data_IF_178443591379
#
_entry.id   IF_178443591379
#
_cell.length_a   1.000
_cell.length_b   1.000
_cell.length_c   1.000
_cell.angle_alpha   90.00
_cell.angle_beta   90.00
_cell.angle_gamma   90.00
#
_symmetry.space_group_name_H-M   'P 1'
#
loop_
_entity.id
_entity.type
_entity.pdbx_description
1 polymer ?
#
# COMPACT_ATOMS: atom_id res chain seq x y z
N UNK A 1 -18.45 -64.37 -25.45
CA UNK A 1 -17.27 -63.80 -25.18
C UNK A 1 -16.70 -62.80 -24.59
N UNK A 2 -15.68 -62.28 -23.96
CA UNK A 2 -14.87 -61.72 -23.56
C UNK A 2 -15.75 -61.06 -21.79
N UNK A 3 -14.93 -61.22 -21.24
CA UNK A 3 -13.97 -61.32 -19.78
C UNK A 3 -13.86 -61.09 -18.61
N UNK A 4 -13.05 -61.83 -17.72
CA UNK A 4 -12.21 -61.30 -16.52
C UNK A 4 -13.02 -60.12 -15.59
N UNK A 5 -12.86 -60.99 -14.28
CA UNK A 5 -12.79 -59.97 -12.80
C UNK A 5 -11.59 -59.16 -12.68
N UNK A 6 -11.43 -58.17 -12.33
CA UNK A 6 -10.55 -58.35 -11.39
C UNK A 6 -10.58 -57.04 -10.51
N UNK A 7 -9.86 -57.84 -8.99
CA UNK A 7 -10.08 -56.49 -7.79
C UNK A 7 -8.70 -55.44 -7.64
N UNK A 8 -9.46 -54.14 -6.72
CA UNK A 8 -8.15 -54.20 -5.93
C UNK A 8 -7.86 -52.55 -6.30
N UNK A 9 -7.97 -52.05 -5.20
CA UNK A 9 -7.16 -50.73 -4.59
C UNK A 9 -7.37 -49.39 -5.09
N UNK A 10 -7.63 -48.46 -3.55
CA UNK A 10 -7.04 -47.58 -3.46
C UNK A 10 -5.95 -46.71 -4.14
N UNK A 11 -6.48 -45.58 -5.25
CA UNK A 11 -5.60 -44.34 -5.38
C UNK A 11 -6.64 -42.63 -5.47
N UNK A 12 -6.25 -42.07 -4.56
CA UNK A 12 -6.58 -40.62 -4.41
C UNK A 12 -5.32 -40.05 -5.61
N UNK A 13 -5.65 -39.26 -6.93
CA UNK A 13 -5.11 -38.23 -7.31
C UNK A 13 -5.84 -36.97 -6.85
N UNK A 14 -5.41 -35.71 -6.53
CA UNK A 14 -4.80 -34.48 -6.37
C UNK A 14 -5.44 -34.00 -7.92
N UNK A 15 -5.96 -32.73 -7.37
CA UNK A 15 -5.91 -31.51 -7.94
C UNK A 15 -5.61 -31.11 -9.21
N UNK A 16 -6.60 -30.64 -10.50
CA UNK A 16 -5.95 -29.65 -11.27
C UNK A 16 -7.50 -28.65 -12.01
N UNK A 17 -7.85 -28.04 -12.00
CA UNK A 17 -8.63 -27.06 -11.93
C UNK A 17 -9.20 -25.59 -11.89
N UNK A 18 -8.05 -24.69 -11.25
CA UNK A 18 -8.71 -23.29 -11.22
C UNK A 18 -9.33 -22.91 -12.21
N UNK A 19 -10.87 -22.73 -12.10
CA UNK A 19 -11.60 -21.88 -13.63
C UNK A 19 -11.49 -20.96 -12.99
N UNK A 20 -10.90 -20.39 -14.13
CA UNK A 20 -11.16 -19.33 -14.88
C UNK A 20 -12.00 -18.06 -14.79
N UNK A 21 -12.66 -17.80 -14.00
CA UNK A 21 -13.54 -16.96 -14.55
C UNK A 21 -13.15 -15.27 -14.62
N UNK A 22 -12.61 -15.11 -15.38
CA UNK A 22 -12.89 -13.58 -16.21
C UNK A 22 -14.11 -13.05 -15.90
N UNK A 23 -14.68 -12.44 -15.10
CA UNK A 23 -15.66 -11.17 -15.30
C UNK A 23 -15.55 -10.17 -15.74
N UNK A 24 -15.73 -10.19 -16.84
CA UNK A 24 -16.43 -9.34 -17.75
C UNK A 24 -15.93 -7.91 -17.90
N UNK A 25 -15.07 -7.50 -18.72
CA UNK A 25 -15.26 -6.26 -19.06
C UNK A 25 -16.82 -5.49 -19.48
N UNK A 26 -17.20 -4.45 -18.91
CA UNK A 26 -17.67 -3.17 -19.38
C UNK A 26 -17.30 -2.28 -19.69
N UNK A 27 -16.99 -1.58 -20.60
CA UNK A 27 -16.95 -0.11 -21.20
C UNK A 27 -17.76 0.72 -20.33
N UNK A 28 -17.74 1.60 -19.36
CA UNK A 28 -18.38 2.62 -19.18
C UNK A 28 -17.61 3.45 -17.93
N UNK A 29 -16.73 4.42 -18.76
CA UNK A 29 -15.64 5.23 -17.70
C UNK A 29 -14.95 4.24 -16.89
N UNK A 30 -13.90 4.16 -17.63
CA UNK A 30 -12.65 3.14 -17.13
C UNK A 30 -11.50 3.84 -16.00
N UNK A 31 -12.81 4.14 -15.02
CA UNK A 31 -12.07 4.33 -13.63
C UNK A 31 -11.45 3.36 -12.89
N UNK A 32 -10.22 2.26 -13.32
CA UNK A 32 -9.73 1.47 -12.57
C UNK A 32 -9.87 1.68 -10.96
N UNK A 33 -10.67 1.14 -10.06
CA UNK A 33 -10.84 1.12 -9.04
C UNK A 33 -9.41 0.65 -8.57
N UNK A 34 -8.62 1.65 -7.90
CA UNK A 34 -7.20 1.36 -7.34
C UNK A 34 -7.55 0.66 -5.84
N UNK A 35 -7.17 -0.72 -5.78
CA UNK A 35 -7.59 -1.08 -4.85
C UNK A 35 -7.18 -0.21 -3.30
N UNK A 36 -7.59 -0.14 -2.67
CA UNK A 36 -7.79 0.76 -1.53
C UNK A 36 -7.15 0.25 -0.55
N UNK A 37 -6.02 0.63 0.37
CA UNK A 37 -5.56 0.08 1.99
C UNK A 37 -5.87 1.01 2.86
N UNK A 38 -5.52 0.84 4.19
CA UNK A 38 -5.18 1.21 5.37
C UNK A 38 -3.58 1.71 6.17
N UNK A 39 -3.14 2.67 5.86
CA UNK A 39 -1.71 2.94 6.15
C UNK A 39 -2.17 3.86 7.76
N UNK A 40 -0.77 3.79 8.44
CA UNK A 40 -0.88 4.37 9.78
C UNK A 40 0.12 5.56 9.24
N UNK A 41 0.15 7.00 9.25
CA UNK A 41 1.29 7.70 9.05
C UNK A 41 1.47 8.09 10.40
N UNK A 42 2.45 7.86 10.73
CA UNK A 42 3.61 8.49 12.43
C UNK A 42 4.01 9.63 11.91
N UNK A 43 3.39 10.75 12.80
CA UNK A 43 4.45 12.31 12.53
C UNK A 43 5.56 12.18 13.41
N UNK A 44 6.79 12.82 13.29
CA UNK A 44 7.93 13.15 14.02
C UNK A 44 8.32 14.37 14.12
N UNK A 45 8.78 14.77 15.49
CA UNK A 45 9.45 15.71 15.46
C UNK A 45 8.62 17.06 15.00
N UNK A 46 9.14 17.81 14.13
CA UNK A 46 8.06 19.50 13.74
C UNK A 46 7.01 18.85 13.12
N UNK A 47 6.92 17.64 12.37
CA UNK A 47 5.57 17.22 11.54
C UNK A 47 4.38 16.90 12.68
N UNK A 48 4.59 16.28 14.08
CA UNK A 48 3.19 15.86 14.99
C UNK A 48 3.17 17.05 15.58
N UNK A 49 3.62 18.45 16.36
CA UNK A 49 4.07 19.96 16.24
C UNK A 49 2.79 20.67 15.43
N UNK A 50 3.13 20.14 13.94
CA UNK A 50 2.16 21.07 12.95
C UNK A 50 0.97 20.12 12.36
N UNK A 51 0.87 18.96 12.60
CA UNK A 51 -0.27 17.62 12.32
C UNK A 51 -1.07 18.10 13.39
N UNK A 52 -0.54 18.28 15.01
CA UNK A 52 -1.39 18.23 15.98
C UNK A 52 -1.91 16.50 16.61
N UNK A 53 -0.98 15.70 15.77
CA UNK A 53 -1.00 14.13 16.40
C UNK A 53 0.05 13.57 16.21
N UNK A 54 0.52 12.52 16.90
CA UNK A 54 1.37 11.38 16.82
C UNK A 54 1.35 10.57 15.63
N UNK A 55 0.03 10.08 15.71
CA UNK A 55 -0.07 9.06 14.05
C UNK A 55 -1.65 9.49 13.91
N UNK A 56 -2.25 8.94 12.47
CA UNK A 56 -3.47 8.81 11.64
C UNK A 56 -3.53 7.76 10.88
N UNK A 57 -4.80 7.32 11.11
CA UNK A 57 -5.16 5.98 10.13
C UNK A 57 -5.56 6.99 8.61
N UNK A 58 -4.94 6.45 7.78
CA UNK A 58 -5.59 7.05 5.95
C UNK A 58 -6.16 6.04 5.29
N UNK A 59 -6.74 6.42 4.79
CA UNK A 59 -7.05 5.16 3.30
C UNK A 59 -6.40 5.66 2.19
N UNK A 60 -5.83 5.08 1.26
CA UNK A 60 -4.96 5.40 -0.29
C UNK A 60 -4.97 4.50 -0.79
N UNK A 61 -5.21 4.76 -2.01
CA UNK A 61 -4.75 3.46 -2.73
C UNK A 61 -3.37 2.89 -2.77
N UNK A 62 -3.82 1.50 -2.84
CA UNK A 62 -2.64 0.49 -2.89
C UNK A 62 -0.81 0.77 -3.59
N UNK A 63 -1.58 1.48 -5.11
CA UNK A 63 -0.08 1.92 -5.23
C UNK A 63 -0.71 3.08 -5.53
N UNK A 64 0.41 4.64 -5.09
CA UNK A 64 0.25 5.68 -5.11
C UNK A 64 1.95 6.11 -4.97
N UNK A 65 1.98 7.22 -5.85
CA UNK A 65 3.61 8.16 -6.08
C UNK A 65 3.46 8.42 -4.35
N UNK A 66 4.64 8.78 -4.05
CA UNK A 66 5.13 9.54 -2.88
C UNK A 66 4.61 11.04 -2.47
N UNK A 67 4.51 12.13 -3.89
CA UNK A 67 4.03 12.83 -4.02
C UNK A 67 2.45 12.96 -4.01
N UNK A 68 1.77 12.18 -4.73
CA UNK A 68 0.27 12.13 -4.34
C UNK A 68 0.33 11.43 -2.97
N UNK A 69 0.40 10.68 -2.22
CA UNK A 69 0.28 10.43 -0.89
C UNK A 69 0.51 11.58 -0.07
N UNK A 70 1.90 12.52 -0.33
CA UNK A 70 1.89 13.93 0.15
C UNK A 70 0.64 14.73 0.32
N UNK A 71 0.01 14.90 -1.22
CA UNK A 71 -1.12 15.52 -1.22
C UNK A 71 -2.43 15.45 -0.40
N UNK A 72 -2.19 14.06 -0.30
CA UNK A 72 -3.18 13.29 0.69
C UNK A 72 -3.72 14.01 2.23
N UNK A 73 -1.93 13.78 2.55
CA UNK A 73 -1.77 14.00 3.82
C UNK A 73 -1.46 15.53 4.32
N UNK A 74 -1.06 16.46 2.98
CA UNK A 74 -1.43 17.95 3.15
C UNK A 74 -2.67 18.52 2.71
N UNK A 75 -3.76 17.92 2.06
CA UNK A 75 -4.92 17.87 2.35
C UNK A 75 -5.87 18.03 3.44
N UNK A 76 -5.26 17.21 4.82
CA UNK A 76 -5.47 17.00 5.85
C UNK A 76 -5.06 17.57 6.90
N UNK A 77 -3.84 18.32 6.09
CA UNK A 77 -3.02 18.79 7.70
C UNK A 77 -2.70 19.82 7.04
N UNK A 78 -2.82 21.38 6.23
CA UNK A 78 -2.44 22.27 5.19
C UNK A 78 -1.25 22.87 5.76
N UNK A 79 -1.05 22.95 7.46
CA UNK A 79 -0.04 23.56 7.31
C UNK A 79 1.67 22.34 7.43
N UNK A 80 1.42 21.62 7.06
CA UNK A 80 2.58 20.89 6.80
C UNK A 80 3.20 21.11 5.37
N UNK A 81 2.63 22.32 4.81
CA UNK A 81 3.01 22.43 3.31
C UNK A 81 4.09 22.78 3.48
N UNK A 82 4.47 24.10 4.64
CA UNK A 82 5.86 24.93 4.72
C UNK A 82 7.13 24.06 5.24
N UNK A 83 7.02 22.48 5.44
CA UNK A 83 7.29 21.62 5.49
C UNK A 83 8.22 20.70 4.34
N UNK A 84 6.99 20.59 3.06
CA UNK A 84 7.31 19.96 2.14
C UNK A 84 8.41 19.59 1.84
N UNK A 85 9.72 20.41 0.94
CA UNK A 85 10.64 20.36 0.99
C UNK A 85 12.07 19.67 1.99
N UNK A 86 11.48 19.25 3.56
CA UNK A 86 12.27 19.05 4.38
C UNK A 86 11.79 17.61 4.98
N UNK A 87 10.51 17.12 4.43
CA UNK A 87 10.13 16.15 4.58
C UNK A 87 10.79 14.47 3.84
N UNK A 88 10.80 13.53 4.65
CA UNK A 88 11.20 12.43 4.20
C UNK A 88 9.93 11.20 4.60
N UNK A 89 9.98 10.06 3.80
CA UNK A 89 8.51 9.10 4.39
C UNK A 89 9.61 8.25 4.53
N UNK A 90 9.68 6.87 5.25
CA UNK A 90 10.15 5.44 5.73
C UNK A 90 8.55 5.11 5.08
N UNK A 91 8.55 4.00 4.37
CA UNK A 91 7.66 3.47 3.88
C UNK A 91 8.37 1.53 4.22
N UNK A 92 8.01 1.37 5.00
CA UNK A 92 8.76 -0.74 5.85
C UNK A 92 10.07 -0.34 5.68
N UNK A 93 10.34 1.01 6.72
CA UNK A 93 11.69 1.23 7.20
C UNK A 93 12.82 1.61 6.03
N UNK A 94 12.18 1.74 4.65
CA UNK A 94 13.01 2.23 3.82
C UNK A 94 12.38 4.13 3.14
N UNK A 95 13.59 4.37 3.19
CA UNK A 95 13.29 6.09 3.23
C UNK A 95 13.45 6.58 1.57
N UNK A 96 11.82 7.55 1.41
CA UNK A 96 11.61 7.60 0.37
C UNK A 96 11.52 9.10 -0.19
N UNK A 97 11.76 9.80 -1.04
CA UNK A 97 11.77 11.42 -1.33
C UNK A 97 10.57 11.51 -2.15
N UNK A 98 9.93 12.70 -1.47
CA UNK A 98 9.02 13.10 -2.23
C UNK A 98 8.86 13.19 -3.60
N UNK A 99 8.19 12.50 -4.75
CA UNK A 99 8.38 12.49 -6.14
C UNK A 99 7.37 11.91 -6.76
N UNK A 100 8.11 11.22 -8.07
CA UNK A 100 6.95 10.11 -8.80
C UNK A 100 7.39 8.58 -8.49
N UNK A 101 8.27 8.55 -7.38
CA UNK A 101 8.38 7.17 -6.80
C UNK A 101 7.37 6.22 -6.64
N UNK A 102 7.15 5.08 -7.40
CA UNK A 102 5.79 4.60 -6.92
C UNK A 102 5.56 3.75 -5.40
N UNK A 103 4.84 3.84 -4.50
CA UNK A 103 4.93 3.38 -3.33
C UNK A 103 3.79 2.03 -3.46
N UNK A 104 4.17 0.64 -3.54
CA UNK A 104 3.41 -0.31 -3.03
C UNK A 104 3.14 -0.61 -1.73
N UNK A 105 1.87 -0.23 -1.44
CA UNK A 105 1.16 -0.28 -0.17
C UNK A 105 0.28 -1.93 -0.23
N UNK A 106 0.66 -3.09 0.11
CA UNK A 106 0.31 -3.86 0.17
C UNK A 106 -0.92 -3.77 1.72
N UNK A 107 -2.23 -4.71 1.35
CA UNK A 107 -2.97 -4.90 2.46
C UNK A 107 -2.67 -6.24 2.81
N UNK A 108 -2.38 -6.26 4.11
CA UNK A 108 -1.98 -7.47 4.65
C UNK A 108 -1.05 -7.61 5.93
N UNK A 109 -0.41 -7.14 6.11
CA UNK A 109 0.18 -6.58 7.52
C UNK A 109 -0.12 -5.49 8.22
N UNK A 110 -0.08 -6.26 9.56
CA UNK A 110 -0.56 -4.97 10.50
C UNK A 110 -0.68 -3.42 10.55
N UNK A 111 -1.33 -2.38 9.65
CA UNK A 111 -1.20 -1.18 9.35
C UNK A 111 0.55 -0.99 8.72
N UNK A 112 0.39 -0.78 7.22
CA UNK A 112 1.36 -0.83 6.71
C UNK A 112 1.99 0.91 7.37
N UNK A 113 2.84 0.62 7.80
CA UNK A 113 3.85 2.16 9.06
C UNK A 113 3.96 2.78 7.64
N UNK A 114 3.53 4.06 7.90
CA UNK A 114 4.02 5.04 6.79
C UNK A 114 4.65 5.72 8.04
N UNK A 115 5.99 6.03 8.00
CA UNK A 115 6.76 6.99 8.95
C UNK A 115 7.02 8.31 8.14
N UNK A 116 6.17 9.38 8.67
CA UNK A 116 6.64 10.90 8.53
C UNK A 116 7.93 11.43 9.30
N UNK A 117 9.17 11.58 8.85
CA UNK A 117 10.22 12.11 9.68
C UNK A 117 10.42 13.70 8.66
N UNK A 118 10.36 14.83 9.19
CA UNK A 118 11.01 15.77 8.91
C UNK A 118 12.80 15.49 9.27
N UNK A 119 13.49 15.34 7.66
CA UNK A 119 14.82 15.21 7.98
C UNK A 119 15.27 17.05 7.86
N UNK A 120 15.84 17.46 9.38
CA UNK A 120 16.36 18.70 9.18
C UNK A 120 17.87 18.87 8.08
N UNK A 121 18.24 20.31 7.53
CA UNK A 121 18.66 19.43 6.99
C UNK A 121 20.18 19.27 7.37
N UNK A 122 21.24 18.37 6.61
CA UNK A 122 22.14 18.01 7.43
C UNK A 122 23.16 18.98 7.58
N UNK A 123 23.16 19.66 8.75
CA UNK A 123 24.23 20.20 9.09
C UNK A 123 25.54 18.93 9.38
N UNK A 124 26.50 18.86 8.91
CA UNK A 124 27.14 17.78 9.37
C UNK A 124 28.05 18.44 10.40
N UNK A 125 27.97 17.71 11.38
CA UNK A 125 29.27 17.42 12.16
C UNK A 125 30.46 16.61 11.89
#
# INVERSE_FOLDING_TARGET
TVSSKSKDTYLIPTQLHQRSKARKFLMGDSRREVPRCQVEVLYLAKSAEIAGVHSETISVPQEIKALQLWKEIESRHPGLADVKNQVIFAVRQEYVELGDQLLLLQPGDEIAGLEIAIVPPISGG
#
